data_IF_514777451447
#
_entry.id   IF_514777451447
#
_cell.length_a   1.000
_cell.length_b   1.000
_cell.length_c   1.000
_cell.angle_alpha   90.00
_cell.angle_beta   90.00
_cell.angle_gamma   90.00
#
_symmetry.space_group_name_H-M   'P 1'
#
loop_
_entity.id
_entity.type
_entity.pdbx_description
1 polymer ?
#
# COMPACT_ATOMS: atom_id res chain seq x y z
N UNK A 1 19.50 -16.27 15.55
CA UNK A 1 18.96 -16.94 14.87
C UNK A 1 18.33 -15.24 14.35
N UNK A 2 17.78 -15.47 12.63
CA UNK A 2 16.91 -14.31 12.75
C UNK A 2 15.67 -14.41 13.19
N UNK A 3 14.69 -13.25 13.65
CA UNK A 3 13.11 -13.16 13.71
C UNK A 3 12.73 -13.46 12.27
N UNK A 4 11.57 -14.29 12.20
CA UNK A 4 10.52 -14.69 11.66
C UNK A 4 9.07 -14.44 11.79
N UNK A 5 8.65 -13.30 10.90
CA UNK A 5 7.54 -12.85 11.10
C UNK A 5 6.35 -14.00 11.30
N UNK A 6 5.35 -13.76 12.34
CA UNK A 6 4.07 -14.45 12.47
C UNK A 6 3.20 -14.70 11.00
N UNK A 7 3.27 -15.70 10.95
CA UNK A 7 1.76 -15.91 9.33
C UNK A 7 0.77 -14.67 9.74
N UNK A 8 -0.37 -14.26 9.04
CA UNK A 8 -1.20 -13.78 8.78
C UNK A 8 -2.46 -14.20 9.63
N UNK A 9 -3.30 -13.66 10.28
CA UNK A 9 -4.42 -13.88 11.00
C UNK A 9 -5.15 -15.42 9.94
N UNK A 10 -5.52 -16.52 10.66
CA UNK A 10 -5.89 -17.29 9.88
C UNK A 10 -7.44 -17.26 9.72
N UNK A 11 -7.82 -16.68 10.59
CA UNK A 11 -9.79 -16.68 10.74
C UNK A 11 -10.19 -16.54 9.56
N UNK A 12 -11.46 -17.35 9.31
CA UNK A 12 -11.86 -16.72 8.19
C UNK A 12 -12.85 -16.29 8.55
N UNK A 13 -12.96 -14.46 8.84
CA UNK A 13 -13.69 -13.78 8.82
C UNK A 13 -14.61 -13.24 7.33
N UNK A 14 -15.49 -12.55 7.19
CA UNK A 14 -16.02 -11.63 6.50
C UNK A 14 -15.93 -9.67 7.26
N UNK A 15 -16.62 -9.04 6.44
CA UNK A 15 -16.68 -7.90 6.42
C UNK A 15 -17.49 -7.89 7.02
N UNK A 16 -18.03 -6.77 8.09
CA UNK A 16 -19.31 -6.32 8.06
C UNK A 16 -19.68 -5.24 6.98
N UNK A 17 -18.70 -4.35 6.83
CA UNK A 17 -19.27 -3.78 5.74
C UNK A 17 -19.23 -4.10 4.07
N UNK A 18 -20.17 -3.68 4.04
CA UNK A 18 -20.84 -4.33 2.05
C UNK A 18 -19.45 -3.21 1.18
N UNK A 19 -18.75 -4.29 1.27
CA UNK A 19 -17.39 -3.80 0.06
C UNK A 19 -18.19 -3.62 -1.31
N UNK A 20 -18.29 -2.21 -1.94
CA UNK A 20 -18.32 -2.17 -3.59
C UNK A 20 -18.30 -3.16 -4.28
N UNK A 21 -18.76 -3.45 -5.57
CA UNK A 21 -17.98 -4.07 -7.00
C UNK A 21 -16.97 -3.07 -7.35
N UNK A 22 -15.65 -3.78 -7.67
CA UNK A 22 -14.51 -2.99 -8.08
C UNK A 22 -13.40 -2.44 -7.34
N UNK A 23 -13.40 -2.90 -6.04
CA UNK A 23 -13.00 -2.50 -4.51
C UNK A 23 -11.58 -3.20 -4.75
N UNK A 24 -10.79 -2.22 -4.18
CA UNK A 24 -9.49 -2.13 -4.69
C UNK A 24 -8.46 -2.15 -3.17
N UNK A 25 -7.73 -3.14 -2.53
CA UNK A 25 -6.81 -3.49 -1.50
C UNK A 25 -5.38 -2.39 -2.42
N UNK A 26 -5.19 -1.36 -2.09
CA UNK A 26 -3.75 -0.87 -2.26
C UNK A 26 -2.69 -1.00 -2.16
N UNK A 27 -2.78 -2.47 -1.13
CA UNK A 27 -1.24 -2.32 -0.34
C UNK A 27 -1.55 -3.78 0.49
N UNK A 28 -0.71 -4.45 -0.21
CA UNK A 28 -0.10 -5.61 0.04
C UNK A 28 0.76 -6.74 -0.62
N UNK A 29 1.85 -7.62 0.26
CA UNK A 29 2.94 -8.04 0.01
C UNK A 29 2.71 -9.54 -0.33
N UNK A 30 3.35 -10.08 -1.20
CA UNK A 30 3.27 -11.79 -1.68
C UNK A 30 5.12 -11.96 -1.81
N UNK A 31 4.94 -13.33 -0.67
CA UNK A 31 6.11 -13.73 -0.21
C UNK A 31 5.70 -15.02 -0.45
N UNK A 32 6.81 -15.37 -1.93
CA UNK A 32 7.12 -16.74 -2.05
C UNK A 32 6.43 -17.42 -3.10
N UNK A 33 6.77 -18.62 -3.34
CA UNK A 33 7.89 -19.60 -2.54
C UNK A 33 9.19 -19.03 -2.65
N UNK A 34 9.51 -19.28 -1.27
CA UNK A 34 11.10 -18.84 -1.33
C UNK A 34 12.09 -19.95 -2.80
N UNK A 35 11.73 -20.85 -2.54
CA UNK A 35 12.40 -21.88 -3.27
C UNK A 35 12.64 -21.42 -4.67
N UNK A 36 11.10 -20.60 -5.38
CA UNK A 36 11.39 -19.56 -6.45
C UNK A 36 11.72 -18.53 -6.47
N UNK A 37 10.97 -17.84 -5.40
CA UNK A 37 11.74 -16.75 -5.15
C UNK A 37 12.63 -15.93 -3.41
N UNK A 38 13.80 -16.46 -4.07
CA UNK A 38 14.59 -16.23 -2.77
C UNK A 38 14.55 -14.65 -1.89
N UNK A 39 14.92 -14.62 -0.79
CA UNK A 39 14.90 -13.32 -0.31
C UNK A 39 16.44 -12.93 0.03
N UNK A 40 16.91 -11.65 -0.64
CA UNK A 40 18.42 -10.87 -0.36
C UNK A 40 18.96 -11.15 0.50
N UNK A 41 20.11 -11.24 0.61
CA UNK A 41 21.23 -11.22 1.71
C UNK A 41 21.99 -10.20 1.67
N UNK A 42 22.50 -9.36 2.69
CA UNK A 42 21.82 -9.63 4.37
C UNK A 42 20.36 -9.05 4.28
N UNK A 43 19.59 -9.45 5.44
CA UNK A 43 18.33 -9.21 5.81
C UNK A 43 18.20 -9.14 7.23
N UNK A 44 17.07 -8.22 8.06
CA UNK A 44 17.41 -8.17 9.02
C UNK A 44 16.47 -9.36 9.83
N UNK A 45 15.62 -9.97 8.55
CA UNK A 45 14.18 -10.80 9.55
C UNK A 45 14.08 -11.74 8.09
N UNK A 46 13.14 -12.40 8.27
CA UNK A 46 12.28 -14.09 7.69
C UNK A 46 11.07 -13.56 7.54
N UNK A 47 9.94 -13.95 6.90
CA UNK A 47 9.10 -13.92 6.73
C UNK A 47 8.49 -15.41 6.21
N UNK A 48 7.27 -15.92 6.86
CA UNK A 48 6.40 -16.78 5.93
C UNK A 48 5.90 -17.04 4.75
N UNK A 49 6.05 -18.55 3.54
CA UNK A 49 5.09 -18.24 2.74
C UNK A 49 4.59 -17.60 2.50
N UNK A 50 3.66 -16.52 1.72
CA UNK A 50 2.21 -16.19 1.53
C UNK A 50 2.39 -15.68 0.16
N UNK A 51 1.52 -16.98 -0.59
CA UNK A 51 1.42 -16.61 -1.92
C UNK A 51 0.56 -15.96 -2.32
N UNK A 52 0.45 -16.12 -3.92
CA UNK A 52 -0.10 -15.68 -4.40
C UNK A 52 -2.24 -15.72 -4.38
N UNK A 53 -1.89 -17.60 -4.31
CA UNK A 53 -3.02 -17.92 -3.72
C UNK A 53 -3.41 -17.57 -2.63
N UNK A 54 -2.98 -17.45 -1.38
CA UNK A 54 -3.63 -17.10 -0.08
C UNK A 54 -4.09 -15.58 -0.18
N UNK A 55 -3.19 -14.56 -0.72
CA UNK A 55 -4.00 -13.54 -1.22
C UNK A 55 -4.96 -13.50 -2.31
N UNK A 56 -5.53 -14.48 -3.49
CA UNK A 56 -6.34 -14.49 -4.20
C UNK A 56 -7.81 -14.98 -3.16
N UNK A 57 -7.49 -15.96 -2.18
CA UNK A 57 -8.34 -16.65 -0.82
C UNK A 57 -8.69 -15.40 0.11
N UNK A 58 -8.04 -14.80 0.43
CA UNK A 58 -8.24 -13.20 1.21
C UNK A 58 -9.06 -12.37 0.59
N UNK A 59 -8.76 -11.74 -1.00
CA UNK A 59 -9.28 -11.03 -1.83
C UNK A 59 -10.83 -11.75 -2.20
N UNK A 60 -11.34 -12.92 -2.31
CA UNK A 60 -12.36 -13.31 -2.56
C UNK A 60 -13.16 -13.50 -1.12
N UNK A 61 -12.41 -12.93 0.45
CA UNK A 61 -12.89 -13.19 1.39
C UNK A 61 -13.56 -11.78 1.98
N UNK A 62 -12.70 -10.97 1.36
CA UNK A 62 -13.20 -9.47 1.45
C UNK A 62 -13.73 -8.93 0.72
N UNK A 63 -13.98 -9.75 -0.17
CA UNK A 63 -14.69 -9.12 -1.54
C UNK A 63 -13.81 -8.14 -2.08
N UNK A 64 -12.78 -8.32 -2.30
CA UNK A 64 -11.91 -7.14 -2.92
C UNK A 64 -11.53 -7.73 -4.75
N UNK A 65 -12.14 -7.17 -5.77
CA UNK A 65 -12.04 -7.75 -7.06
C UNK A 65 -10.71 -6.72 -7.98
N UNK A 66 -9.83 -6.31 -6.99
CA UNK A 66 -8.56 -5.56 -7.80
C UNK A 66 -7.67 -5.82 -6.44
N UNK A 67 -6.34 -5.29 -6.65
CA UNK A 67 -5.24 -5.28 -5.42
C UNK A 67 -4.03 -4.79 -6.13
N UNK A 68 -3.19 -3.72 -5.53
CA UNK A 68 -1.79 -3.54 -6.02
C UNK A 68 -0.66 -3.90 -4.84
N UNK A 69 0.10 -5.01 -5.73
CA UNK A 69 1.09 -5.88 -5.18
C UNK A 69 2.42 -4.29 -4.46
N UNK A 70 2.45 -4.27 -3.79
CA UNK A 70 3.89 -3.56 -3.47
C UNK A 70 5.52 -4.52 -3.23
N UNK A 71 6.27 -4.28 -3.67
CA UNK A 71 7.41 -5.14 -3.25
C UNK A 71 7.68 -4.73 -2.21
N UNK A 72 8.42 -5.65 -1.52
CA UNK A 72 8.86 -5.90 -0.07
C UNK A 72 10.21 -5.77 -0.08
N UNK A 73 10.80 -5.07 1.06
CA UNK A 73 12.38 -4.98 1.41
C UNK A 73 13.17 -6.36 1.62
N UNK A 74 12.40 -7.39 1.65
CA UNK A 74 13.05 -8.89 1.32
C UNK A 74 13.63 -9.27 0.31
N UNK A 75 12.90 -8.94 -0.79
CA UNK A 75 13.60 -9.16 -2.18
C UNK A 75 14.59 -7.94 -2.42
N UNK A 76 14.69 -6.58 -2.25
CA UNK A 76 15.00 -5.82 -2.57
C UNK A 76 14.89 -4.90 -3.99
N UNK A 77 15.44 -5.04 -5.02
CA UNK A 77 15.51 -4.67 -6.32
C UNK A 77 14.97 -5.85 -7.15
N UNK A 78 15.13 -7.27 -6.96
CA UNK A 78 14.67 -8.16 -7.64
C UNK A 78 13.11 -8.79 -7.12
N UNK A 79 12.49 -7.59 -8.56
CA UNK A 79 11.01 -7.73 -8.75
C UNK A 79 10.25 -9.16 -9.19
N UNK A 80 10.88 -9.85 -8.99
CA UNK A 80 10.28 -11.14 -10.09
C UNK A 80 9.05 -12.40 -9.27
N UNK A 81 9.08 -11.89 -8.07
CA UNK A 81 8.14 -12.66 -7.52
C UNK A 81 6.93 -11.77 -7.85
N UNK A 82 6.98 -10.29 -7.35
CA UNK A 82 6.10 -9.53 -7.78
C UNK A 82 5.38 -9.60 -9.48
N UNK A 83 6.39 -9.39 -10.41
CA UNK A 83 5.89 -9.88 -11.97
C UNK A 83 5.12 -10.83 -12.44
N UNK A 84 5.96 -12.25 -11.07
CA UNK A 84 4.67 -13.40 -11.69
C UNK A 84 3.62 -13.11 -11.59
N UNK A 85 3.00 -12.68 -10.01
CA UNK A 85 1.92 -12.09 -10.00
C UNK A 85 1.08 -11.26 -10.53
N UNK A 86 1.64 -9.91 -11.29
CA UNK A 86 0.75 -9.80 -11.98
C UNK A 86 0.79 -9.82 -13.47
N UNK A 87 1.66 -10.95 -13.94
CA UNK A 87 1.79 -11.79 -15.06
C UNK A 87 0.48 -12.78 -14.94
N UNK A 88 0.45 -13.29 -14.09
CA UNK A 88 -1.21 -14.54 -13.66
C UNK A 88 -1.90 -13.82 -13.78
N UNK A 89 -2.24 -12.40 -13.01
CA UNK A 89 -3.58 -11.34 -12.91
C UNK A 89 -3.38 -10.16 -13.52
N UNK A 90 -2.93 -9.93 -14.77
CA UNK A 90 -3.21 -8.72 -15.11
C UNK A 90 -4.20 -7.70 -15.30
N UNK A 91 -5.59 -8.31 -15.42
CA UNK A 91 -6.42 -7.48 -15.02
C UNK A 91 -6.64 -7.39 -14.04
N UNK A 92 -6.77 -8.12 -13.05
CA UNK A 92 -6.78 -7.59 -11.00
C UNK A 92 -5.42 -6.95 -10.33
N UNK A 93 -4.67 -7.18 -10.74
CA UNK A 93 -2.85 -6.88 -10.00
C UNK A 93 -2.32 -5.47 -10.87
N UNK A 94 -2.44 -4.31 -9.75
CA UNK A 94 -1.22 -3.53 -10.25
C UNK A 94 -0.18 -3.43 -9.35
N UNK A 95 1.13 -2.95 -10.12
CA UNK A 95 2.51 -3.45 -9.14
C UNK A 95 3.03 -2.19 -8.38
N UNK A 96 3.66 -2.21 -7.57
CA UNK A 96 4.62 -1.23 -6.86
C UNK A 96 5.89 -1.79 -6.81
N UNK A 97 6.96 -1.39 -7.44
CA UNK A 97 8.45 -2.30 -7.95
C UNK A 97 9.33 -1.03 -6.53
N UNK A 98 10.29 -2.09 -6.35
CA UNK A 98 11.74 -1.58 -6.28
C UNK A 98 12.82 -1.33 -7.23
N UNK A 99 13.01 0.00 -7.87
CA UNK A 99 13.79 -0.13 -8.74
C UNK A 99 14.97 1.49 -8.13
N UNK A 100 16.19 0.88 -9.00
CA UNK A 100 17.08 1.65 -8.55
C UNK A 100 17.48 2.95 -9.83
N UNK A 101 18.81 3.85 -9.61
CA UNK A 101 19.07 4.09 -10.81
C UNK A 101 19.34 3.78 -11.70
N UNK A 102 20.14 3.09 -11.75
CA UNK A 102 20.90 2.20 -12.80
C UNK A 102 19.82 1.67 -13.61
N UNK A 103 18.49 1.07 -13.12
CA UNK A 103 17.38 0.75 -14.33
C UNK A 103 17.33 1.04 -15.49
N UNK A 104 17.22 0.85 -16.69
CA UNK A 104 16.96 1.03 -17.97
C UNK A 104 16.15 1.75 -18.48
N UNK A 105 15.78 2.53 -19.80
CA UNK A 105 14.20 2.10 -19.95
C UNK A 105 13.76 1.69 -20.67
N UNK A 106 14.22 1.06 -21.10
CA UNK A 106 13.95 -0.72 -21.75
C UNK A 106 13.11 -1.35 -20.45
N UNK A 107 14.35 -1.66 -19.50
CA UNK A 107 13.80 -2.53 -17.89
C UNK A 107 12.34 -1.51 -17.65
N UNK A 108 12.25 -0.26 -17.48
CA UNK A 108 10.67 0.47 -16.97
C UNK A 108 9.63 0.42 -18.00
N UNK A 109 10.17 -0.13 -19.21
CA UNK A 109 8.83 -0.15 -19.95
C UNK A 109 8.52 -1.31 -19.86
N UNK A 110 9.27 -2.49 -19.79
CA UNK A 110 9.09 -4.50 -19.37
C UNK A 110 7.88 -3.75 -18.21
N UNK A 111 8.81 -3.56 -17.01
CA UNK A 111 7.93 -3.42 -15.83
C UNK A 111 6.51 -2.57 -15.91
N UNK A 112 6.61 -1.84 -16.46
CA UNK A 112 5.52 -0.82 -16.96
C UNK A 112 3.87 -1.71 -18.02
N UNK A 113 4.40 -2.62 -18.96
CA UNK A 113 3.91 -3.31 -19.65
C UNK A 113 3.37 -4.17 -18.62
N UNK A 114 4.17 -4.80 -17.68
CA UNK A 114 3.70 -5.80 -17.02
C UNK A 114 2.35 -5.64 -15.53
N UNK A 115 2.59 -3.87 -15.87
CA UNK A 115 1.15 -3.20 -14.79
C UNK A 115 1.73 -2.68 -13.56
N UNK A 116 2.95 -2.47 -13.44
CA UNK A 116 3.67 -1.50 -12.76
C UNK A 116 3.22 -0.06 -12.74
N UNK A 117 3.19 0.84 -11.30
CA UNK A 117 2.46 2.12 -11.71
C UNK A 117 3.03 2.92 -10.63
N UNK A 118 4.50 2.39 -10.05
CA UNK A 118 4.91 3.02 -8.95
C UNK A 118 6.45 2.80 -8.39
N UNK A 119 7.09 3.37 -7.79
CA UNK A 119 8.31 2.80 -7.23
C UNK A 119 8.58 3.25 -5.17
N UNK A 120 8.81 2.43 -4.74
CA UNK A 120 8.42 2.25 -3.41
C UNK A 120 10.24 3.02 -3.55
N UNK A 121 9.91 3.95 -2.72
CA UNK A 121 11.11 4.95 -1.53
C UNK A 121 10.89 4.24 -0.31
N UNK A 122 11.92 3.73 0.68
CA UNK A 122 11.47 3.49 1.82
C UNK A 122 12.91 4.31 2.73
N UNK A 123 12.73 5.53 3.56
CA UNK A 123 13.62 5.63 4.28
C UNK A 123 14.50 5.17 4.66
N UNK A 124 14.68 3.60 6.04
CA UNK A 124 15.33 3.06 6.39
C UNK A 124 16.62 2.30 5.37
N UNK A 125 16.02 2.39 4.38
CA UNK A 125 17.51 1.53 3.31
C UNK A 125 17.89 2.59 2.41
N UNK A 126 17.14 3.62 2.13
CA UNK A 126 17.59 4.90 1.39
C UNK A 126 17.29 6.43 1.79
N UNK A 127 18.10 7.02 2.99
CA UNK A 127 17.08 8.11 3.30
C UNK A 127 17.57 8.99 2.15
N UNK A 128 18.46 9.03 1.10
CA UNK A 128 18.85 9.93 0.07
C UNK A 128 18.37 9.41 -0.98
N UNK A 129 17.09 10.27 -1.42
CA UNK A 129 15.79 10.06 -2.44
C UNK A 129 16.77 10.46 -3.90
N UNK A 130 16.61 9.58 -4.94
CA UNK A 130 17.13 9.66 -6.04
C UNK A 130 16.18 10.79 -6.95
N UNK A 131 16.39 12.10 -6.80
CA UNK A 131 15.69 12.84 -7.60
C UNK A 131 15.28 12.89 -8.93
N UNK A 132 16.37 12.32 -10.08
CA UNK A 132 16.87 12.26 -11.21
C UNK A 132 15.63 10.84 -11.04
N UNK A 133 16.05 9.64 -10.68
CA UNK A 133 15.36 8.67 -11.42
C UNK A 133 13.33 9.30 -10.81
N UNK A 134 12.91 9.93 -9.53
CA UNK A 134 11.72 10.12 -10.01
C UNK A 134 11.06 10.74 -10.82
N UNK A 135 12.07 11.81 -11.48
CA UNK A 135 11.82 12.83 -12.55
C UNK A 135 11.47 11.36 -14.15
N UNK A 136 12.49 10.64 -13.89
CA UNK A 136 12.61 9.33 -14.95
C UNK A 136 10.98 8.28 -15.09
N UNK A 137 10.97 8.49 -13.52
CA UNK A 137 9.32 6.90 -13.47
C UNK A 137 8.25 8.18 -13.92
N UNK A 138 7.95 9.07 -13.88
CA UNK A 138 6.90 10.21 -14.28
C UNK A 138 6.77 10.44 -15.88
N UNK A 139 7.85 10.19 -16.21
CA UNK A 139 7.89 9.90 -17.62
C UNK A 139 6.84 8.49 -18.29
N UNK A 140 7.76 7.39 -17.51
CA UNK A 140 6.64 6.23 -17.74
C UNK A 140 5.36 6.01 -17.11
N UNK A 141 4.73 7.24 -16.72
CA UNK A 141 3.44 7.50 -15.71
C UNK A 141 3.43 6.56 -14.48
N UNK A 142 4.72 6.67 -13.81
CA UNK A 142 4.84 5.60 -12.13
C UNK A 142 4.98 7.06 -11.59
N UNK A 143 4.24 6.54 -10.07
CA UNK A 143 4.75 7.59 -9.05
C UNK A 143 5.47 6.95 -8.17
N UNK A 144 6.59 7.51 -7.21
CA UNK A 144 6.98 7.44 -6.09
C UNK A 144 5.73 7.00 -5.40
N UNK A 145 6.20 6.02 -3.98
CA UNK A 145 5.73 5.46 -3.14
C UNK A 145 7.00 6.19 -1.98
N UNK A 146 6.31 6.77 -0.84
CA UNK A 146 7.35 6.94 0.42
C UNK A 146 6.93 6.33 1.94
N UNK A 147 7.98 5.21 2.12
CA UNK A 147 7.39 4.90 3.46
C UNK A 147 8.40 5.48 4.26
N UNK A 148 8.24 6.17 5.18
CA UNK A 148 9.23 6.28 6.18
C UNK A 148 8.00 6.06 8.07
N UNK A 149 9.14 6.55 8.80
CA UNK A 149 8.34 6.43 9.97
C UNK A 149 8.50 7.48 10.90
N UNK A 150 7.47 8.35 11.45
CA UNK A 150 7.77 9.50 12.55
C UNK A 150 7.72 10.34 11.85
N UNK A 151 7.59 11.75 12.70
CA UNK A 151 8.32 13.33 12.53
C UNK A 151 9.46 13.27 11.90
N UNK A 152 10.79 12.85 12.25
CA UNK A 152 12.12 13.23 11.46
C UNK A 152 12.19 13.32 10.50
N UNK A 153 11.64 11.53 10.18
CA UNK A 153 12.07 11.33 8.30
C UNK A 153 10.56 11.85 7.76
N UNK A 154 9.69 12.09 8.38
CA UNK A 154 8.22 13.22 7.35
C UNK A 154 9.24 14.38 7.31
N UNK A 155 9.82 15.20 8.01
CA UNK A 155 10.51 16.65 7.82
C UNK A 155 11.86 16.17 7.22
N UNK A 156 12.36 14.84 7.30
CA UNK A 156 13.74 14.98 6.34
C UNK A 156 13.36 14.42 4.09
N UNK A 157 12.09 14.03 4.27
CA UNK A 157 11.49 13.73 2.66
C UNK A 157 10.61 15.28 2.24
N UNK A 158 10.16 15.89 3.54
CA UNK A 158 9.12 16.78 3.03
C UNK A 158 9.46 17.65 1.66
N UNK A 159 10.61 18.58 1.89
CA UNK A 159 11.16 18.82 0.52
C UNK A 159 10.71 18.18 -0.70
N UNK A 160 11.64 16.87 -0.77
CA UNK A 160 11.46 15.75 -2.01
C UNK A 160 10.15 15.74 -2.16
N UNK A 161 9.10 15.44 -1.61
CA UNK A 161 7.88 15.05 -1.17
C UNK A 161 7.20 16.40 -2.22
N UNK A 162 7.27 17.67 -1.86
CA UNK A 162 6.60 18.79 -2.31
C UNK A 162 7.52 19.42 -3.55
N UNK A 163 8.24 18.82 -3.71
CA UNK A 163 9.15 19.41 -5.50
C UNK A 163 8.92 18.11 -6.20
N UNK A 164 8.51 17.00 -6.01
CA UNK A 164 8.14 16.20 -6.75
C UNK A 164 6.80 16.27 -7.89
N UNK A 165 7.26 16.00 -9.46
CA UNK A 165 6.29 16.91 -10.62
C UNK A 165 5.54 16.38 -10.70
N UNK A 166 4.69 15.06 -10.30
CA UNK A 166 3.72 14.12 -10.14
C UNK A 166 3.41 13.80 -9.64
N UNK A 167 2.06 13.12 -9.19
CA UNK A 167 1.60 12.63 -8.21
C UNK A 167 2.87 11.50 -7.72
N UNK A 168 2.30 11.67 -5.91
CA UNK A 168 3.07 10.65 -5.28
C UNK A 168 2.36 9.75 -4.40
N UNK A 169 2.92 8.86 -3.62
CA UNK A 169 1.79 8.29 -2.52
C UNK A 169 2.64 8.14 -0.85
N UNK A 170 2.20 8.65 0.28
CA UNK A 170 2.85 8.35 1.37
C UNK A 170 1.86 6.92 1.81
N UNK A 171 2.85 5.78 2.04
CA UNK A 171 2.11 4.89 2.78
C UNK A 171 1.63 4.86 4.21
N UNK A 172 1.15 3.61 4.71
CA UNK A 172 0.59 3.74 5.76
C UNK A 172 -0.09 5.59 6.75
N UNK A 173 -0.29 6.49 6.43
CA UNK A 173 -0.98 7.49 7.24
C UNK A 173 0.12 8.06 7.13
N UNK A 174 1.27 8.04 6.79
CA UNK A 174 2.66 8.79 7.30
C UNK A 174 3.50 8.11 8.23
N UNK A 175 3.27 6.96 8.95
CA UNK A 175 3.21 6.31 10.30
C UNK A 175 3.92 7.65 11.66
N UNK A 176 2.85 8.32 11.62
CA UNK A 176 2.91 9.22 12.55
C UNK A 176 2.52 8.28 13.60
N UNK A 177 3.25 8.56 15.13
CA UNK A 177 2.61 7.72 16.56
C UNK A 177 1.43 8.96 16.79
N UNK A 178 0.58 8.03 17.02
CA UNK A 178 -0.67 8.69 17.37
C UNK A 178 -0.89 9.55 18.89
N UNK A 179 0.23 8.73 19.53
CA UNK A 179 0.40 9.82 21.07
C UNK A 179 0.83 11.15 20.83
N UNK A 180 1.07 11.47 19.93
CA UNK A 180 1.95 12.99 19.26
C UNK A 180 0.61 13.81 18.92
N UNK A 181 -0.61 13.88 18.30
CA UNK A 181 -2.01 14.07 18.43
C UNK A 181 -1.41 14.34 16.91
N UNK A 182 -2.67 14.83 16.20
CA UNK A 182 -2.74 15.86 15.15
C UNK A 182 -2.25 16.76 14.78
N UNK A 183 -1.80 17.58 15.61
CA UNK A 183 -1.09 18.67 15.70
C UNK A 183 0.31 18.61 15.21
N UNK A 184 1.04 17.08 15.79
CA UNK A 184 2.40 17.19 15.68
C UNK A 184 2.92 17.33 14.26
N UNK A 185 4.37 17.98 13.82
CA UNK A 185 4.73 18.32 12.87
C UNK A 185 4.75 17.44 11.70
N UNK A 186 5.20 16.32 12.54
CA UNK A 186 5.21 15.47 11.12
C UNK A 186 3.37 14.95 10.58
N UNK A 187 2.34 14.39 11.39
CA UNK A 187 0.79 14.96 10.93
C UNK A 187 0.68 16.23 9.72
N UNK A 188 1.54 17.18 10.33
CA UNK A 188 0.99 18.41 9.27
C UNK A 188 1.89 18.82 8.14
N UNK A 189 2.65 17.85 8.58
CA UNK A 189 3.58 18.02 7.01
C UNK A 189 2.97 16.65 6.16
N UNK A 190 2.20 15.69 6.55
CA UNK A 190 1.46 15.02 5.77
C UNK A 190 0.20 15.93 5.00
N UNK A 191 -0.57 16.53 5.91
CA UNK A 191 -1.47 17.29 5.71
C UNK A 191 -1.40 18.89 4.60
N UNK A 192 -0.38 19.00 4.84
CA UNK A 192 0.54 20.14 3.54
C UNK A 192 0.89 19.35 2.68
N UNK A 193 1.41 18.27 2.35
CA UNK A 193 1.42 17.32 1.16
C UNK A 193 0.02 17.17 0.26
N UNK A 194 -0.90 16.70 1.24
CA UNK A 194 -2.35 16.53 0.61
C UNK A 194 -2.78 17.79 -0.31
N UNK A 195 -2.69 19.07 0.15
CA UNK A 195 -3.19 20.40 0.28
C UNK A 195 -2.49 20.38 -1.38
N UNK A 196 -1.34 19.78 -1.85
CA UNK A 196 -0.54 20.15 -3.13
C UNK A 196 -1.73 19.71 -4.27
N UNK A 197 -2.82 18.68 -4.13
CA UNK A 197 -3.22 18.22 -4.76
C UNK A 197 -2.47 16.75 -5.62
N UNK A 198 -1.38 16.44 -5.28
CA UNK A 198 -0.67 15.88 -6.09
C UNK A 198 -0.18 14.34 -5.20
N UNK A 199 -0.34 14.83 -3.72
CA UNK A 199 -0.24 13.35 -3.01
C UNK A 199 -1.28 12.89 -2.49
N UNK A 200 -1.23 11.45 -2.62
CA UNK A 200 -1.99 10.58 -1.74
C UNK A 200 -1.56 10.06 -0.60
N UNK A 201 -2.49 9.41 0.30
CA UNK A 201 -2.39 8.65 1.45
C UNK A 201 -2.87 7.46 1.81
N UNK A 202 -2.21 6.03 1.66
CA UNK A 202 -2.79 4.94 2.04
C UNK A 202 -3.32 5.09 3.59
N UNK A 203 -4.99 4.64 3.39
CA UNK A 203 -5.31 4.36 4.71
C UNK A 203 -5.06 3.05 5.08
N UNK A 204 -3.63 2.58 5.67
CA UNK A 204 -3.53 0.99 5.79
C UNK A 204 -2.36 0.81 7.07
N UNK A 205 -2.31 0.17 7.55
CA UNK A 205 -1.72 -0.23 8.99
C UNK A 205 -1.62 0.39 9.99
N UNK A 206 -3.25 0.57 10.39
CA UNK A 206 -3.02 1.24 11.61
C UNK A 206 -2.81 0.67 12.99
N UNK A 207 -2.37 -0.89 12.81
CA UNK A 207 -1.82 -1.09 13.63
C UNK A 207 0.16 -0.77 14.23
N UNK A 208 0.31 -0.22 13.00
CA UNK A 208 1.72 -0.12 13.39
C UNK A 208 2.04 1.39 13.92
N UNK A 209 0.74 2.01 14.05
CA UNK A 209 1.66 3.45 14.69
C UNK A 209 0.53 3.91 15.53
N UNK A 210 -0.63 3.12 16.07
CA UNK A 210 -1.70 3.12 17.09
C UNK A 210 -0.85 2.68 18.71
N UNK A 211 -0.87 3.53 19.70
CA UNK A 211 -0.95 3.19 20.76
C UNK A 211 -1.78 1.82 21.46
N UNK A 212 -2.83 1.48 20.90
CA UNK A 212 -3.67 0.05 20.80
C UNK A 212 -2.74 -1.22 20.70
N UNK A 213 -2.87 -2.34 21.20
CA UNK A 213 -2.20 -3.20 20.77
C UNK A 213 -3.22 -4.28 20.15
N UNK A 214 -4.77 -4.02 19.82
CA UNK A 214 -4.95 -4.99 19.50
C UNK A 214 -6.10 -3.88 18.62
N UNK A 215 -7.15 -4.74 17.57
CA UNK A 215 -8.28 -3.70 16.99
C UNK A 215 -9.29 -3.16 18.33
N UNK A 216 -9.97 -2.04 18.19
CA UNK A 216 -10.22 -1.44 16.66
C UNK A 216 -9.19 -0.78 16.60
N UNK A 217 -8.06 -0.17 17.42
CA UNK A 217 -7.15 1.17 17.21
C UNK A 217 -7.44 2.31 17.03
N UNK A 218 -8.38 2.57 17.87
CA UNK A 218 -9.67 4.07 18.23
C UNK A 218 -8.81 5.12 17.96
N UNK A 219 -7.30 4.93 18.33
CA UNK A 219 -6.69 6.66 18.75
C UNK A 219 -6.18 7.21 17.30
N UNK A 220 -6.65 5.94 15.85
CA UNK A 220 -6.36 5.97 14.60
C UNK A 220 -7.37 6.78 14.21
N UNK A 221 -8.62 6.69 14.29
CA UNK A 221 -9.63 6.62 13.82
C UNK A 221 -9.44 8.43 13.60
N UNK A 222 -9.22 9.51 14.65
CA UNK A 222 -8.71 11.12 14.25
C UNK A 222 -8.05 11.23 12.95
N UNK A 223 -6.94 10.76 12.83
CA UNK A 223 -5.86 10.90 12.10
C UNK A 223 -6.72 10.49 10.83
N UNK A 224 -7.11 9.24 10.25
CA UNK A 224 -7.78 8.81 9.10
C UNK A 224 -8.73 9.74 8.36
N UNK A 225 -10.20 10.14 9.23
CA UNK A 225 -11.26 10.97 9.22
C UNK A 225 -10.66 12.58 9.02
N UNK A 226 -9.17 13.18 9.53
CA UNK A 226 -8.35 14.30 8.93
C UNK A 226 -8.54 14.43 7.62
N UNK A 227 -7.42 12.84 7.18
CA UNK A 227 -6.60 12.99 6.24
C UNK A 227 -7.94 12.69 5.39
N UNK A 228 -9.25 11.79 5.53
CA UNK A 228 -10.18 11.82 4.14
C UNK A 228 -11.29 13.31 4.60
N UNK A 229 -11.00 14.11 5.20
CA UNK A 229 -11.42 15.72 5.56
C UNK A 229 -10.90 16.08 4.39
N UNK A 230 -9.69 16.42 4.71
CA UNK A 230 -8.62 17.47 3.77
C UNK A 230 -8.48 16.96 2.45
N UNK A 231 -8.64 15.87 1.59
CA UNK A 231 -8.98 15.55 0.57
C UNK A 231 -8.93 13.65 0.16
N UNK A 232 -10.21 14.17 0.46
CA UNK A 232 -11.27 12.45 -0.01
C UNK A 232 -10.79 11.93 -1.44
N UNK A 233 -11.23 12.97 -2.34
CA UNK A 233 -10.57 12.70 -3.80
C UNK A 233 -9.00 12.03 -3.93
N UNK A 234 -8.09 12.03 -2.89
CA UNK A 234 -6.32 11.24 -2.70
C UNK A 234 -6.12 10.32 -1.45
N UNK A 235 -7.67 9.78 -0.81
CA UNK A 235 -7.07 8.62 0.15
C UNK A 235 -7.22 7.22 -0.58
N UNK A 236 -6.70 6.25 -0.03
CA UNK A 236 -7.05 5.21 -0.93
C UNK A 236 -6.97 3.95 0.73
N UNK A 237 -7.65 2.80 0.62
CA UNK A 237 -7.34 1.98 1.48
C UNK A 237 -6.36 0.55 0.88
N UNK A 238 -5.75 0.28 2.09
CA UNK A 238 -4.84 -0.75 1.83
C UNK A 238 -5.27 -2.03 3.40
N UNK A 239 -4.54 -3.22 3.14
CA UNK A 239 -4.92 -4.00 3.94
C UNK A 239 -3.42 -4.30 4.81
N UNK A 240 -1.97 -3.98 3.78
CA UNK A 240 -0.95 -4.39 4.35
C UNK A 240 -0.72 -5.41 4.83
N UNK A 241 -1.74 -6.81 4.03
CA UNK A 241 -1.50 -8.01 4.34
C UNK A 241 -0.09 -8.58 3.39
N UNK A 242 0.85 -9.74 3.88
CA UNK A 242 0.63 -10.38 5.00
C UNK A 242 0.94 -9.86 6.40
N UNK A 243 1.33 -8.18 6.84
CA UNK A 243 1.83 -7.81 7.66
C UNK A 243 3.13 -7.68 8.44
N UNK A 244 4.02 -7.85 7.39
CA UNK A 244 5.61 -8.31 7.86
C UNK A 244 6.29 -6.93 8.95
N UNK A 245 7.08 -7.71 9.61
CA UNK A 245 7.60 -7.13 10.56
C UNK A 245 6.56 -6.93 11.73
N UNK A 246 5.89 -7.24 12.02
CA UNK A 246 4.79 -7.65 12.76
C UNK A 246 4.72 -8.65 14.01
N UNK A 247 5.00 -8.41 15.25
CA UNK A 247 5.38 -9.48 16.44
C UNK A 247 4.52 -9.27 17.73
N UNK A 248 3.46 -8.18 17.97
CA UNK A 248 2.11 -8.49 18.46
C UNK A 248 1.20 -9.10 17.98
N UNK A 249 -0.34 -8.77 18.96
CA UNK A 249 -1.39 -9.53 17.86
C UNK A 249 -1.53 -9.10 16.47
N UNK A 250 -1.61 -10.57 15.97
CA UNK A 250 -2.07 -10.29 13.99
C UNK A 250 -3.10 -9.85 14.17
N UNK A 251 -3.56 -8.76 13.29
CA UNK A 251 -5.05 -8.14 13.34
C UNK A 251 -5.54 -8.88 12.01
N UNK A 252 -6.97 -9.06 12.13
CA UNK A 252 -7.52 -9.71 11.11
C UNK A 252 -8.21 -8.36 10.17
N UNK A 253 -7.73 -9.39 8.73
CA UNK A 253 -7.60 -8.09 7.63
C UNK A 253 -9.38 -7.62 7.38
N UNK A 254 -10.57 -8.51 7.43
CA UNK A 254 -11.75 -8.06 7.39
C UNK A 254 -12.02 -6.88 8.67
N UNK A 255 -11.68 -7.21 9.46
CA UNK A 255 -11.69 -5.88 11.10
C UNK A 255 -10.90 -4.91 10.62
N UNK A 256 -9.93 -4.81 9.75
CA UNK A 256 -9.01 -4.08 9.31
C UNK A 256 -9.78 -2.91 8.10
N UNK A 257 -10.82 -3.56 7.12
CA UNK A 257 -11.37 -3.17 6.11
C UNK A 257 -12.86 -2.51 7.38
N UNK A 258 -13.30 -3.23 8.16
CA UNK A 258 -14.22 -2.28 8.81
C UNK A 258 -14.07 -1.38 9.44
N UNK A 259 -13.02 -0.71 9.89
CA UNK A 259 -12.46 0.48 10.02
C UNK A 259 -13.26 1.31 9.57
N UNK A 260 -12.99 1.30 8.12
CA UNK A 260 -13.73 2.40 7.42
C UNK A 260 -14.91 2.82 7.60
N UNK A 261 -15.87 2.17 8.22
CA UNK A 261 -17.10 2.46 8.46
C UNK A 261 -17.31 3.98 9.64
N UNK A 262 -16.11 3.47 10.84
CA UNK A 262 -15.51 4.94 11.36
C UNK A 262 -15.08 5.66 11.01
N UNK A 263 -14.26 5.77 10.16
CA UNK A 263 -13.25 6.78 9.29
C UNK A 263 -13.89 7.46 8.17
N UNK A 264 -14.88 6.40 7.35
CA UNK A 264 -15.91 7.51 6.49
C UNK A 264 -17.63 7.03 6.56
N UNK A 265 -18.13 7.50 7.78
CA UNK A 265 -19.74 7.03 7.77
C UNK A 265 -20.23 6.94 6.40
N UNK A 266 -19.95 8.11 5.08
CA UNK A 266 -20.81 8.10 4.20
C UNK A 266 -20.37 7.16 3.09
N UNK A 267 -21.11 6.25 2.95
CA UNK A 267 -21.10 5.32 1.54
C UNK A 267 -20.13 5.61 0.14
N UNK A 268 -20.65 7.24 0.43
CA UNK A 268 -20.60 7.68 -1.06
C UNK A 268 -18.49 7.98 -1.39
N UNK A 269 -18.18 7.91 0.03
CA UNK A 269 -16.55 8.17 0.46
C UNK A 269 -15.95 7.10 0.56
N UNK A 270 -16.71 6.22 1.17
CA UNK A 270 -15.89 4.74 1.08
C UNK A 270 -16.19 3.90 -0.33
N UNK A 271 -17.09 4.85 -2.03
CA UNK A 271 -16.72 4.42 -2.69
C UNK A 271 -15.69 4.71 -3.33
N UNK A 272 -15.14 5.99 -3.29
CA UNK A 272 -14.26 6.93 -3.24
C UNK A 272 -13.10 6.48 -3.14
N UNK A 273 -12.85 6.33 -1.83
CA UNK A 273 -11.67 5.40 -0.99
C UNK A 273 -11.02 4.20 -1.89
N UNK A 274 -12.11 3.06 -1.92
CA UNK A 274 -12.03 1.61 -2.59
C UNK A 274 -12.26 1.49 -3.98
N UNK A 275 -13.02 2.15 -4.55
CA UNK A 275 -12.69 1.91 -5.69
C UNK A 275 -12.56 3.08 -6.94
N UNK A 276 -13.34 4.93 -6.76
CA UNK A 276 -12.89 5.71 -7.96
C UNK A 276 -11.03 6.15 -7.70
N UNK A 277 -10.67 6.00 -6.61
CA UNK A 277 -9.38 6.92 -6.32
C UNK A 277 -8.34 5.67 -6.81
N UNK A 278 -8.16 4.43 -6.26
CA UNK A 278 -7.72 3.56 -7.02
C UNK A 278 -7.57 3.48 -8.43
N UNK A 279 -8.61 3.54 -8.81
CA UNK A 279 -8.79 3.48 -10.58
C UNK A 279 -8.20 4.64 -10.79
N UNK A 280 -8.29 5.73 -10.92
CA UNK A 280 -7.50 6.91 -11.13
C UNK A 280 -6.26 6.89 -11.30
N UNK A 281 -5.49 6.61 -10.01
CA UNK A 281 -4.36 5.95 -9.63
C UNK A 281 -3.31 5.32 -10.23
N UNK A 282 -4.25 3.53 -10.42
CA UNK A 282 -3.23 2.72 -10.89
C UNK A 282 -3.53 2.80 -12.37
N UNK A 283 -4.76 2.76 -12.78
CA UNK A 283 -5.19 3.05 -13.68
C UNK A 283 -6.18 1.25 -14.38
N UNK A 284 -7.12 1.37 -13.36
CA UNK A 284 -8.22 0.18 -13.95
C UNK A 284 -9.30 0.54 -14.50
N UNK A 285 -9.66 0.00 -15.40
CA UNK A 285 -10.52 -0.20 -16.24
C UNK A 285 -11.78 -0.15 -15.75
N UNK A 286 -12.81 0.38 -15.14
CA UNK A 286 -14.09 -0.07 -14.82
C UNK A 286 -14.97 -0.72 -15.76
N UNK A 287 -14.79 -0.85 -17.24
CA UNK A 287 -15.26 -1.87 -18.05
C UNK A 287 -14.96 -2.88 -18.37
N UNK A 288 -13.93 -3.54 -17.80
CA UNK A 288 -13.19 -5.19 -18.26
C UNK A 288 -13.78 -5.55 -16.91
N UNK A 289 -14.27 -5.38 -15.61
CA UNK A 289 -14.58 -6.59 -14.13
C UNK A 289 -15.87 -6.87 -14.20
N UNK A 290 -16.92 -6.59 -15.35
CA UNK A 290 -18.41 -7.24 -15.28
C UNK A 290 -18.20 -8.30 -16.07
N UNK A 291 -17.56 -8.82 -17.31
CA UNK A 291 -17.74 -9.87 -18.55
C UNK A 291 -17.47 -10.96 -18.32
N UNK A 292 -16.87 -11.58 -17.26
CA UNK A 292 -17.35 -13.61 -17.12
C UNK A 292 -17.31 -14.25 -15.74
N UNK A 293 -18.84 -13.65 -15.22
CA UNK A 293 -19.91 -14.27 -14.32
C UNK A 293 -20.98 -14.86 -14.69
N UNK A 294 -21.10 -15.14 -15.85
CA UNK A 294 -22.30 -16.38 -16.31
C UNK A 294 -22.02 -16.95 -17.38
N UNK A 295 -22.39 -18.44 -16.92
CA UNK A 295 -22.50 -19.70 -17.41
C UNK A 295 -21.47 -20.59 -17.76
N UNK A 296 -21.68 -21.61 -16.66
CA UNK A 296 -21.57 -22.75 -16.59
C UNK A 296 -22.27 -23.59 -15.44
#
# INVERSE_FOLDING_TARGET
>A
MRKITPPPDSSILKPILQVPPGATDCHFHIFGPQSAFPFVVPRPLDATDCSLEDLLDLQVRLGMDRGVAVQTALYGSDNSCLLDALRREPKRLRGVAAVQHAITDKQLKELTDAGVRGNRFSFMRSPDIDRDLIARLHEFGWHPQYWFEGEQQALAWKDTMLDSPGNFVIDHMGWQPCGLGLNSIGFRTILECLETGRCWVKLSGPNRFSMEDVLPYSDVAPFAQKLIETAPDRVIWGSDWPHPNWFKPMPNDARLLDLLMDWAPDESVRNKILVENPEGLFGFNLGEANGDHHTN
#
